data_IF_003418984907
#
_entry.id   IF_003418984907
#
_cell.length_a   1.000
_cell.length_b   1.000
_cell.length_c   1.000
_cell.angle_alpha   90.00
_cell.angle_beta   90.00
_cell.angle_gamma   90.00
#
_symmetry.space_group_name_H-M   'P 1'
#
loop_
_entity.id
_entity.type
_entity.pdbx_description
1 polymer ?
#
# COMPACT_ATOMS: atom_id res chain seq x y z
N UNK A 1 -1.02 -1.91 -6.09
CA UNK A 1 -0.34 -1.29 -4.73
C UNK A 1 0.40 -0.28 -5.10
N UNK A 2 0.20 0.99 -3.93
CA UNK A 2 1.26 1.57 -4.10
C UNK A 2 2.87 1.26 -3.39
N UNK A 3 3.74 2.17 -2.91
CA UNK A 3 4.76 1.92 -2.31
C UNK A 3 4.45 1.36 -1.15
N UNK A 4 5.21 -0.34 -1.37
CA UNK A 4 5.14 -1.61 -0.50
C UNK A 4 6.05 -1.92 0.64
N UNK A 5 6.27 -2.64 1.68
CA UNK A 5 7.47 -2.85 2.38
C UNK A 5 7.51 -3.91 1.99
N UNK A 6 8.83 -4.23 0.78
CA UNK A 6 9.32 -5.34 -0.02
C UNK A 6 10.70 -4.72 0.71
N UNK A 7 11.54 -5.88 -0.44
CA UNK A 7 12.82 -5.90 -0.08
C UNK A 7 13.98 -4.71 -1.01
N UNK A 8 13.10 -4.45 -2.41
CA UNK A 8 13.15 -3.63 -2.89
C UNK A 8 13.34 -1.86 -1.92
N UNK A 9 12.60 -2.13 -0.88
CA UNK A 9 12.19 -0.84 0.09
C UNK A 9 13.33 -1.05 0.84
N UNK A 10 13.75 -2.18 1.49
CA UNK A 10 15.16 -1.52 2.06
C UNK A 10 16.36 -0.68 2.32
N UNK A 11 16.48 -0.04 0.72
CA UNK A 11 17.80 1.03 0.83
C UNK A 11 17.11 2.01 1.68
N UNK A 12 15.67 2.27 1.21
CA UNK A 12 15.40 3.76 1.99
C UNK A 12 14.78 3.30 3.21
N UNK A 13 14.51 2.09 3.67
CA UNK A 13 14.01 2.12 4.60
C UNK A 13 15.21 1.90 5.65
N UNK A 14 16.66 1.72 5.23
CA UNK A 14 17.89 1.91 6.44
C UNK A 14 18.20 3.29 6.82
N UNK A 15 17.45 4.17 5.80
CA UNK A 15 18.03 5.84 5.94
C UNK A 15 16.98 6.32 7.12
N UNK A 16 16.34 5.29 7.90
CA UNK A 16 15.72 6.02 8.92
C UNK A 16 14.27 6.36 8.91
N UNK A 17 13.22 6.30 10.31
CA UNK A 17 11.83 6.49 9.70
C UNK A 17 11.82 8.31 9.47
N UNK A 18 12.36 8.86 10.02
CA UNK A 18 12.12 10.07 9.17
C UNK A 18 12.33 10.68 8.03
N UNK A 19 13.57 9.89 7.45
CA UNK A 19 13.62 9.75 5.79
C UNK A 19 12.50 9.33 5.07
N UNK A 20 12.22 8.21 5.16
CA UNK A 20 10.95 7.32 4.93
C UNK A 20 9.62 7.95 4.64
N UNK A 21 8.95 8.74 6.22
CA UNK A 21 7.84 9.35 6.06
C UNK A 21 7.78 10.98 5.52
N UNK A 22 9.26 11.38 5.19
CA UNK A 22 9.41 12.55 4.59
C UNK A 22 9.33 11.94 2.96
N UNK A 23 9.94 10.50 2.30
CA UNK A 23 9.62 10.21 1.20
C UNK A 23 8.36 9.61 0.70
N UNK A 24 7.70 8.61 1.65
CA UNK A 24 6.89 8.67 1.39
C UNK A 24 5.67 9.43 1.43
N UNK A 25 5.49 10.49 2.14
CA UNK A 25 4.46 11.10 2.84
C UNK A 25 4.58 12.07 1.86
N UNK A 26 5.40 12.27 0.73
CA UNK A 26 5.18 13.18 -0.71
C UNK A 26 4.44 12.59 -1.77
N UNK A 27 4.28 11.17 -1.45
CA UNK A 27 3.50 9.85 -2.20
C UNK A 27 1.91 10.12 -1.58
N UNK A 28 2.14 9.56 0.02
CA UNK A 28 0.38 9.13 -0.09
C UNK A 28 0.51 9.85 1.34
N UNK A 29 -0.81 10.28 1.93
CA UNK A 29 -1.31 10.80 2.82
C UNK A 29 -1.01 9.90 3.96
N UNK A 30 -0.79 8.45 4.19
CA UNK A 30 0.14 8.19 5.39
C UNK A 30 1.39 8.18 5.62
N UNK A 31 1.46 8.59 4.93
CA UNK A 31 3.14 8.93 5.49
C UNK A 31 4.45 7.76 5.51
N UNK A 32 3.68 6.46 5.09
CA UNK A 32 4.38 5.43 5.36
C UNK A 32 4.09 4.13 4.50
N UNK A 33 4.87 3.56 4.22
CA UNK A 33 4.61 2.06 3.24
C UNK A 33 3.20 1.16 3.52
N UNK A 34 2.63 0.87 2.77
CA UNK A 34 2.05 -0.32 2.68
C UNK A 34 2.52 -1.75 3.00
N UNK A 35 1.93 -2.53 4.30
CA UNK A 35 2.84 -3.93 4.57
C UNK A 35 2.17 -4.54 3.66
N UNK A 36 3.11 -5.20 3.00
CA UNK A 36 2.52 -6.56 1.83
C UNK A 36 1.71 -7.38 2.90
N UNK A 37 1.45 -7.84 4.06
CA UNK A 37 0.16 -8.78 4.00
C UNK A 37 -1.09 -8.28 4.31
N UNK A 38 -1.02 -6.38 4.13
CA UNK A 38 -2.51 -5.61 4.00
C UNK A 38 -2.94 -6.40 2.34
N UNK A 39 -1.65 -6.48 1.54
CA UNK A 39 -2.16 -6.38 -0.13
C UNK A 39 -2.31 -7.59 0.04
N UNK A 40 -2.09 -8.79 0.44
CA UNK A 40 -2.21 -10.38 0.68
C UNK A 40 -3.27 -10.33 1.45
N UNK A 41 -4.21 -9.77 2.29
CA UNK A 41 -5.39 -9.70 2.58
C UNK A 41 -6.80 -9.44 1.96
N UNK A 42 -6.20 -8.25 1.31
CA UNK A 42 -7.10 -7.59 0.55
C UNK A 42 -7.41 -8.90 -0.63
N UNK A 43 -6.29 -9.70 -1.34
CA UNK A 43 -6.46 -10.28 -2.35
C UNK A 43 -7.11 -11.64 -1.77
N UNK A 44 -6.80 -12.15 -0.63
CA UNK A 44 -7.34 -13.13 0.28
C UNK A 44 -9.04 -13.40 0.31
N UNK A 45 -9.56 -12.04 0.53
CA UNK A 45 -10.66 -11.60 0.92
C UNK A 45 -11.88 -11.35 -0.74
N UNK A 46 -11.07 -10.95 -1.65
CA UNK A 46 -11.53 -10.93 -2.85
C UNK A 46 -11.09 -12.41 -4.06
N UNK A 47 -10.50 -13.31 -3.15
CA UNK A 47 -10.88 -14.53 -4.02
C UNK A 47 -11.97 -15.15 -2.71
N UNK A 48 -12.67 -14.66 -1.88
CA UNK A 48 -13.62 -15.45 -1.09
C UNK A 48 -15.12 -15.01 -1.31
N UNK A 49 -15.93 -16.06 -0.84
CA UNK A 49 -17.19 -16.09 -1.39
C UNK A 49 -18.02 -14.95 -0.76
N UNK A 50 -17.47 -14.13 0.35
CA UNK A 50 -17.66 -13.05 0.63
C UNK A 50 -17.60 -12.08 -0.82
N UNK A 51 -16.78 -12.30 -1.37
CA UNK A 51 -16.72 -10.92 -2.65
C UNK A 51 -17.33 -11.14 -3.89
N UNK A 52 -18.02 -12.58 -3.88
CA UNK A 52 -18.64 -12.71 -5.05
C UNK A 52 -19.50 -11.59 -6.04
N UNK A 53 -19.94 -10.61 -5.45
CA UNK A 53 -20.44 -9.30 -5.99
C UNK A 53 -19.46 -8.26 -6.32
N UNK A 54 -18.48 -8.86 -6.22
CA UNK A 54 -17.28 -7.95 -6.74
C UNK A 54 -16.49 -7.78 -8.36
N UNK A 55 -16.58 -7.51 -9.21
CA UNK A 55 -16.61 -7.63 -10.19
C UNK A 55 -16.46 -6.11 -11.07
N UNK A 56 -15.10 -6.14 -11.99
CA UNK A 56 -14.71 -5.41 -12.63
C UNK A 56 -13.99 -3.90 -11.70
N UNK A 57 -14.00 -4.40 -10.48
CA UNK A 57 -13.42 -3.00 -9.87
C UNK A 57 -11.85 -2.88 -9.84
N UNK A 58 -11.33 -2.12 -9.45
CA UNK A 58 -9.79 -0.96 -8.89
C UNK A 58 -9.81 -1.41 -8.02
N UNK A 59 -9.02 -1.57 -6.97
CA UNK A 59 -9.04 -1.94 -5.41
C UNK A 59 -7.62 -1.14 -5.39
N UNK A 60 -7.48 -0.07 -4.45
CA UNK A 60 -6.27 0.58 -5.05
C UNK A 60 -5.95 0.41 -2.79
N UNK A 61 -4.44 0.15 -3.18
CA UNK A 61 -3.72 -0.42 -1.78
C UNK A 61 -2.56 0.47 -1.77
N UNK A 62 -2.70 1.73 -1.41
CA UNK A 62 -1.48 2.75 -1.81
C UNK A 62 -1.33 3.92 -0.59
N UNK A 63 -2.26 3.49 0.03
CA UNK A 63 -1.97 5.01 1.22
C UNK A 63 -2.38 5.98 0.77
N UNK A 64 -3.46 6.22 0.09
CA UNK A 64 -4.25 7.22 -0.49
C UNK A 64 -3.10 8.00 -1.60
N UNK A 65 -2.40 7.19 -2.50
CA UNK A 65 -1.85 8.42 -3.20
C UNK A 65 -2.77 8.72 -4.86
N UNK A 66 -3.55 7.63 -4.61
CA UNK A 66 -4.43 7.93 -6.03
C UNK A 66 -5.30 8.99 -5.87
N UNK A 67 -5.69 9.28 -4.27
CA UNK A 67 -6.68 9.76 -3.80
C UNK A 67 -6.22 11.36 -3.20
N UNK A 68 -5.07 11.53 -3.08
CA UNK A 68 -4.61 12.96 -2.77
C UNK A 68 -4.93 13.94 -3.57
N UNK A 69 -5.53 15.17 -3.14
CA UNK A 69 -5.19 16.27 -4.10
C UNK A 69 -4.28 17.26 -3.92
#
# INVERSE_FOLDING_TARGET
PGPTATDMAAPLVAEGPDVVRATIGSLNPTGRFVDPDVVAAAVLYLCSSAAEGINGADLAIDGGQLAKL
#
